data_IF_053493271670
#
_entry.id   IF_053493271670
#
_cell.length_a   1.000
_cell.length_b   1.000
_cell.length_c   1.000
_cell.angle_alpha   90.00
_cell.angle_beta   90.00
_cell.angle_gamma   90.00
#
_symmetry.space_group_name_H-M   'P 1'
#
loop_
_entity.id
_entity.type
_entity.pdbx_description
1 polymer ?
#
# COMPACT_ATOMS: atom_id res chain seq x y z
N UNK A 1 -13.20 -1.54 -15.55
CA UNK A 1 -14.40 -2.09 -15.11
C UNK A 1 -14.41 -3.14 -13.71
N UNK A 2 -13.03 -3.54 -12.81
CA UNK A 2 -13.59 -4.28 -11.51
C UNK A 2 -12.89 -3.01 -10.73
N UNK A 3 -11.62 -2.60 -11.16
CA UNK A 3 -11.52 -1.57 -9.44
C UNK A 3 -11.95 -0.47 -9.13
N UNK A 4 -12.57 -0.07 -10.42
CA UNK A 4 -12.96 1.73 -9.94
C UNK A 4 -14.70 1.37 -9.85
N UNK A 5 -14.84 0.35 -9.45
CA UNK A 5 -16.58 -0.32 -8.68
C UNK A 5 -16.06 -0.61 -7.34
N UNK A 6 -15.03 -0.67 -7.21
CA UNK A 6 -14.72 -1.42 -6.04
C UNK A 6 -14.30 -0.16 -5.00
N UNK A 7 -13.56 1.22 -5.55
CA UNK A 7 -13.14 2.15 -5.26
C UNK A 7 -14.52 3.22 -5.13
N UNK A 8 -15.20 2.90 -5.84
CA UNK A 8 -16.79 3.74 -5.59
C UNK A 8 -17.50 2.81 -4.23
N UNK A 9 -17.11 2.08 -3.82
CA UNK A 9 -18.20 1.68 -2.47
C UNK A 9 -17.36 1.14 -1.61
N UNK A 10 -15.92 1.55 -1.65
CA UNK A 10 -15.40 1.22 -0.19
C UNK A 10 -15.02 2.88 0.68
N UNK A 11 -15.33 2.63 1.97
CA UNK A 11 -14.95 3.66 2.96
C UNK A 11 -13.70 4.49 2.24
N UNK A 12 -13.34 5.75 2.20
CA UNK A 12 -12.13 5.95 0.98
C UNK A 12 -11.16 6.93 2.54
N UNK A 13 -12.04 7.12 3.74
CA UNK A 13 -11.14 7.90 4.59
C UNK A 13 -10.44 6.15 5.17
N UNK A 14 -11.26 5.44 5.22
CA UNK A 14 -10.51 4.53 5.92
C UNK A 14 -9.22 3.64 5.47
N UNK A 15 -9.04 3.45 3.99
CA UNK A 15 -8.13 3.53 3.04
C UNK A 15 -7.49 4.49 3.17
N UNK A 16 -7.71 5.68 3.37
CA UNK A 16 -6.57 6.65 3.28
C UNK A 16 -5.69 6.61 4.38
N UNK A 17 -6.64 6.84 5.48
CA UNK A 17 -6.38 6.32 6.61
C UNK A 17 -4.68 4.86 7.08
N UNK A 18 -5.38 3.84 6.19
CA UNK A 18 -4.60 2.57 6.66
C UNK A 18 -2.97 2.94 5.66
N UNK A 19 -3.37 3.46 4.81
CA UNK A 19 -1.97 3.44 3.37
C UNK A 19 -1.40 4.20 4.18
N UNK A 20 -1.71 5.74 5.27
CA UNK A 20 -0.49 6.39 6.24
C UNK A 20 -0.46 5.59 7.04
N UNK A 21 -0.85 4.63 7.60
CA UNK A 21 -0.10 4.26 8.60
C UNK A 21 0.83 3.09 8.10
N UNK A 22 0.07 2.50 7.18
CA UNK A 22 1.77 1.16 6.13
C UNK A 22 2.39 2.66 6.03
N UNK A 23 2.54 3.72 5.30
CA UNK A 23 3.42 4.65 5.16
C UNK A 23 4.53 4.76 6.27
N UNK A 24 3.81 5.23 7.08
CA UNK A 24 4.79 5.40 8.59
C UNK A 24 5.69 4.21 9.14
N UNK A 25 4.66 3.07 9.24
CA UNK A 25 5.46 1.82 9.28
C UNK A 25 6.25 1.33 8.51
N UNK A 26 6.51 1.42 7.52
CA UNK A 26 7.53 1.52 6.80
C UNK A 26 8.39 2.42 6.60
N UNK A 27 8.62 3.46 7.02
CA UNK A 27 9.38 4.28 7.56
C UNK A 27 10.22 4.33 8.81
N UNK A 28 9.14 3.88 9.83
CA UNK A 28 10.34 3.42 11.25
C UNK A 28 10.43 1.80 11.75
N UNK A 29 10.19 1.32 10.40
CA UNK A 29 10.95 -0.31 10.23
C UNK A 29 9.48 -1.40 11.29
N UNK A 30 8.59 -0.90 11.22
CA UNK A 30 7.97 -2.05 12.35
C UNK A 30 7.82 -3.42 11.57
N UNK A 31 7.07 -4.37 12.15
CA UNK A 31 6.55 -5.45 11.59
C UNK A 31 5.31 -4.89 10.70
N UNK A 32 5.54 -4.91 9.17
CA UNK A 32 4.10 -5.11 8.47
C UNK A 32 2.91 -5.57 8.17
N UNK A 33 3.36 -7.39 8.82
CA UNK A 33 2.41 -7.84 8.79
C UNK A 33 0.75 -7.65 9.23
N UNK A 34 0.98 -7.48 10.22
CA UNK A 34 -0.60 -7.14 10.76
C UNK A 34 -1.44 -5.89 9.71
N UNK A 35 -0.74 -4.88 9.46
CA UNK A 35 -0.76 -3.51 8.69
C UNK A 35 -1.34 -4.33 7.46
N UNK A 36 -0.62 -5.25 6.43
CA UNK A 36 -1.46 -5.94 5.08
C UNK A 36 -2.41 -6.30 5.46
N UNK A 37 -2.76 -7.31 6.54
CA UNK A 37 -3.91 -7.84 7.06
C UNK A 37 -4.98 -6.76 7.18
N UNK A 38 -5.10 -5.89 7.55
CA UNK A 38 -6.23 -5.01 7.63
C UNK A 38 -6.18 -4.22 6.53
N UNK A 39 -5.34 -3.68 5.49
CA UNK A 39 -5.56 -3.16 4.04
C UNK A 39 -5.98 -4.34 3.66
N UNK A 40 -5.65 -5.49 3.46
CA UNK A 40 -6.32 -6.64 2.30
C UNK A 40 -7.83 -6.70 2.95
N UNK A 41 -8.44 -6.56 4.36
CA UNK A 41 -9.42 -6.64 4.52
C UNK A 41 -10.16 -5.79 4.44
N UNK A 42 -9.84 -4.42 4.63
CA UNK A 42 -10.11 -3.20 3.73
C UNK A 42 -10.54 -2.66 2.23
N UNK A 43 -10.05 -3.92 1.66
CA UNK A 43 -10.04 -3.85 -0.24
C UNK A 43 -9.41 -3.33 -0.61
N UNK A 44 -8.43 -2.94 0.15
CA UNK A 44 -7.22 -2.01 -0.30
C UNK A 44 -6.11 -2.79 -1.70
N UNK A 45 -6.39 -2.54 -2.49
CA UNK A 45 -5.20 -3.75 -3.49
C UNK A 45 -4.04 -3.37 -3.44
N UNK A 46 -3.39 -4.82 -3.91
CA UNK A 46 -1.67 -4.52 -4.26
C UNK A 46 -0.98 -3.16 -4.42
N UNK A 47 -2.02 -3.18 -5.41
CA UNK A 47 -1.32 -2.16 -6.31
C UNK A 47 -0.82 -0.88 -5.62
N UNK A 48 -2.09 -0.55 -4.87
CA UNK A 48 -1.87 -0.06 -3.75
C UNK A 48 -1.18 0.28 -2.86
N UNK A 49 -1.11 -1.22 -1.72
CA UNK A 49 -0.05 -0.86 -1.16
C UNK A 49 1.09 -1.33 -1.65
N UNK A 50 2.04 -1.58 -2.46
CA UNK A 50 3.18 -1.82 -2.98
C UNK A 50 3.36 -0.29 -4.21
N UNK A 51 2.54 0.11 -3.97
CA UNK A 51 2.30 2.00 -4.67
C UNK A 51 2.91 2.69 -3.45
N UNK A 52 1.98 2.41 -2.36
CA UNK A 52 2.71 3.01 -1.19
C UNK A 52 4.39 2.77 -0.55
N UNK A 53 4.73 1.43 -0.86
CA UNK A 53 5.80 1.29 -0.08
C UNK A 53 7.01 1.69 -0.89
N UNK A 54 6.61 1.66 -2.40
CA UNK A 54 7.48 2.12 -3.33
C UNK A 54 8.02 4.08 -3.03
N UNK A 55 7.16 4.66 -2.67
CA UNK A 55 7.18 5.85 -2.06
C UNK A 55 8.20 6.34 -0.93
N UNK A 56 8.22 4.68 -0.02
CA UNK A 56 8.94 4.99 0.72
C UNK A 56 10.50 4.71 0.37
N UNK A 57 10.49 3.38 0.03
CA UNK A 57 11.80 2.51 -0.19
C UNK A 57 12.08 2.61 -1.84
N UNK A 58 11.51 3.55 -2.67
CA UNK A 58 11.39 3.21 -4.25
C UNK A 58 11.68 1.90 -5.20
N UNK A 59 12.28 2.16 -5.89
CA UNK A 59 12.20 0.23 -6.53
C UNK A 59 13.64 0.09 -7.24
N UNK A 60 13.99 -1.10 -6.56
CA UNK A 60 15.09 -1.95 -7.32
C UNK A 60 15.82 -1.84 -8.67
N UNK A 61 16.64 -0.92 -8.99
CA UNK A 61 17.02 -0.68 -10.29
C UNK A 61 18.40 -1.88 -10.39
N UNK A 62 18.03 -2.73 -11.18
CA UNK A 62 18.95 -3.65 -11.55
C UNK A 62 20.15 -2.77 -12.28
N UNK A 63 21.68 -2.93 -12.14
CA UNK A 63 22.90 -2.93 -12.45
C UNK A 63 22.88 -2.65 -13.97
N UNK A 64 22.99 -2.05 -14.39
CA UNK A 64 22.95 -1.66 -16.11
C UNK A 64 24.30 -1.91 -16.30
N UNK A 65 24.88 -2.94 -16.42
CA UNK A 65 26.17 -3.47 -17.41
C UNK A 65 26.12 -3.04 -18.55
N UNK A 66 27.01 -2.01 -19.15
CA UNK A 66 27.28 -1.66 -20.45
C UNK A 66 28.28 -2.16 -20.44
#
# INVERSE_FOLDING_TARGET
>A
HRLARQRERRDSARVSELLIHLETGARDQENLIPLFIECVENNITLGEICGTLRQVWGEYQPPAWV
#
